data_IF_312747595694
#
_entry.id   IF_312747595694
#
_cell.length_a   1.000
_cell.length_b   1.000
_cell.length_c   1.000
_cell.angle_alpha   90.00
_cell.angle_beta   90.00
_cell.angle_gamma   90.00
#
_symmetry.space_group_name_H-M   'P 1'
#
loop_
_entity.id
_entity.type
_entity.pdbx_description
1 polymer ?
#
# COMPACT_ATOMS: atom_id res chain seq x y z
N UNK A 1 13.49 -3.95 -22.47
CA UNK A 1 14.58 -4.48 -22.04
C UNK A 1 14.74 -5.57 -23.47
N UNK A 2 14.07 -6.18 -24.07
CA UNK A 2 13.81 -6.77 -24.98
C UNK A 2 14.06 -6.63 -26.13
N UNK A 3 13.64 -5.29 -26.19
CA UNK A 3 13.76 -4.69 -27.39
C UNK A 3 15.27 -3.79 -28.04
N UNK A 4 16.03 -3.62 -26.81
CA UNK A 4 17.43 -2.88 -26.91
C UNK A 4 18.66 -3.64 -26.20
N UNK A 5 18.23 -5.10 -25.80
CA UNK A 5 19.40 -5.50 -24.74
C UNK A 5 19.74 -6.83 -25.78
N UNK A 6 20.98 -6.79 -25.56
CA UNK A 6 21.39 -8.67 -25.55
C UNK A 6 21.06 -9.88 -25.02
N UNK A 7 21.37 -9.31 -23.84
CA UNK A 7 21.36 -10.14 -22.68
C UNK A 7 21.28 -8.91 -21.61
N UNK A 8 20.06 -10.01 -20.66
CA UNK A 8 19.63 -9.63 -19.50
C UNK A 8 20.65 -9.84 -18.27
N UNK A 9 21.18 -9.38 -17.77
CA UNK A 9 21.71 -9.79 -16.32
C UNK A 9 20.52 -9.49 -14.98
N UNK A 10 20.18 -10.66 -14.50
CA UNK A 10 19.05 -10.75 -13.49
C UNK A 10 20.03 -10.61 -11.72
N UNK A 11 19.97 -9.62 -10.52
CA UNK A 11 20.38 -9.26 -9.51
C UNK A 11 19.41 -9.62 -8.64
N UNK A 12 19.14 -10.09 -7.46
CA UNK A 12 18.57 -10.06 -6.41
C UNK A 12 18.99 -9.89 -4.85
N UNK A 13 18.28 -8.77 -4.38
CA UNK A 13 18.85 -8.48 -3.16
C UNK A 13 20.65 -8.36 -3.11
N UNK A 14 20.83 -7.47 -3.87
CA UNK A 14 22.69 -7.64 -4.16
C UNK A 14 23.17 -8.68 -4.93
N UNK A 15 22.83 -10.08 -4.97
CA UNK A 15 23.02 -10.77 -5.16
C UNK A 15 23.42 -11.34 -6.53
N UNK A 16 23.81 -11.96 -7.10
CA UNK A 16 23.91 -12.23 -8.99
C UNK A 16 23.12 -13.40 -8.73
N UNK A 17 22.04 -13.47 -10.11
CA UNK A 17 20.78 -14.70 -9.90
C UNK A 17 21.57 -15.35 -11.36
N UNK A 18 21.97 -14.52 -12.83
CA UNK A 18 22.64 -14.96 -13.96
C UNK A 18 22.10 -14.12 -14.76
N UNK A 19 22.71 -14.37 -15.92
CA UNK A 19 22.87 -13.76 -17.05
C UNK A 19 21.95 -14.80 -18.43
N UNK A 20 21.31 -14.30 -19.26
CA UNK A 20 20.45 -14.86 -20.05
C UNK A 20 20.45 -14.06 -21.58
N UNK A 21 20.35 -14.75 -23.02
CA UNK A 21 20.11 -14.12 -24.28
C UNK A 21 18.86 -13.64 -24.03
N UNK A 22 18.55 -11.96 -24.24
CA UNK A 22 17.60 -11.26 -24.12
C UNK A 22 16.67 -11.98 -25.61
N UNK A 23 17.27 -12.02 -26.59
CA UNK A 23 15.90 -12.57 -27.65
C UNK A 23 15.36 -13.73 -27.52
N UNK A 24 15.97 -15.04 -26.95
CA UNK A 24 15.61 -15.68 -25.89
C UNK A 24 14.46 -16.79 -25.48
N UNK A 25 14.92 -16.12 -24.35
CA UNK A 25 14.36 -16.08 -23.08
C UNK A 25 13.29 -15.55 -22.99
N UNK A 26 12.00 -16.31 -22.38
CA UNK A 26 10.41 -15.88 -22.00
C UNK A 26 10.69 -14.57 -20.98
N UNK A 27 9.55 -13.91 -21.07
CA UNK A 27 9.83 -12.76 -19.87
C UNK A 27 9.26 -12.92 -18.52
N UNK A 28 8.42 -14.23 -18.21
CA UNK A 28 8.36 -14.68 -17.33
C UNK A 28 9.35 -15.89 -16.58
N UNK A 29 10.04 -16.20 -17.58
CA UNK A 29 11.24 -16.86 -17.07
C UNK A 29 12.39 -15.35 -16.15
N UNK A 30 12.46 -14.30 -16.70
CA UNK A 30 13.18 -13.02 -16.24
C UNK A 30 12.39 -12.92 -15.13
N UNK A 31 11.39 -12.57 -15.12
CA UNK A 31 10.81 -12.40 -13.71
C UNK A 31 10.58 -13.50 -12.94
N UNK A 32 10.80 -14.27 -13.07
CA UNK A 32 10.74 -15.45 -11.96
C UNK A 32 12.15 -15.74 -11.15
N UNK A 33 13.38 -15.18 -12.36
CA UNK A 33 14.58 -14.96 -11.72
C UNK A 33 14.71 -13.68 -10.62
N UNK A 34 14.40 -12.78 -11.32
CA UNK A 34 13.86 -11.33 -10.23
C UNK A 34 13.24 -12.31 -9.10
N UNK A 35 11.88 -12.60 -9.15
CA UNK A 35 11.30 -12.63 -7.86
C UNK A 35 11.23 -14.08 -7.12
N UNK A 36 12.38 -15.17 -7.87
CA UNK A 36 12.88 -15.85 -6.89
C UNK A 36 11.71 -17.39 -6.67
N UNK A 37 10.52 -17.20 -7.01
CA UNK A 37 9.19 -18.43 -7.36
C UNK A 37 8.75 -17.83 -8.73
N UNK A 38 8.12 -19.21 -9.08
CA UNK A 38 6.90 -18.81 -10.55
C UNK A 38 6.17 -17.65 -9.83
N UNK A 39 5.74 -16.74 -11.12
CA UNK A 39 4.57 -16.05 -10.67
C UNK A 39 4.02 -16.85 -11.78
N UNK A 40 2.72 -17.09 -11.38
CA UNK A 40 1.44 -17.39 -12.04
C UNK A 40 1.03 -16.16 -12.78
N UNK A 41 0.63 -16.35 -14.24
CA UNK A 41 0.64 -15.77 -15.19
C UNK A 41 -0.90 -15.36 -15.36
N UNK A 42 -1.92 -16.14 -14.14
CA UNK A 42 -2.95 -16.29 -14.44
C UNK A 42 -3.89 -15.11 -14.42
N UNK A 43 -4.72 -14.23 -14.64
CA UNK A 43 -5.06 -13.19 -14.65
C UNK A 43 -5.99 -13.50 -12.75
N UNK A 44 -5.74 -12.75 -12.43
CA UNK A 44 -7.11 -13.10 -11.06
C UNK A 44 -8.01 -12.88 -11.55
N UNK A 45 -9.42 -12.99 -11.19
CA UNK A 45 -10.81 -12.91 -11.27
C UNK A 45 -11.57 -11.71 -11.01
N UNK A 46 -11.30 -10.57 -12.02
CA UNK A 46 -11.80 -9.17 -11.74
C UNK A 46 -13.04 -8.45 -11.80
N UNK A 47 -13.55 -8.79 -10.62
CA UNK A 47 -15.42 -8.45 -10.64
C UNK A 47 -15.25 -7.36 -11.67
N UNK A 48 -16.60 -7.43 -12.11
CA UNK A 48 -17.11 -6.38 -12.68
C UNK A 48 -17.83 -5.58 -11.62
N UNK A 49 -17.24 -3.96 -11.37
CA UNK A 49 -17.27 -3.03 -10.16
C UNK A 49 -18.08 -2.31 -11.27
N UNK A 50 -18.47 -2.10 -12.15
CA UNK A 50 -18.93 -0.80 -13.00
C UNK A 50 -19.87 -0.32 -12.14
N UNK A 51 -20.95 -1.37 -12.13
CA UNK A 51 -21.99 -0.98 -10.85
C UNK A 51 -22.21 -0.64 -9.58
N UNK A 52 -20.66 -0.69 -8.72
CA UNK A 52 -20.99 -0.71 -7.53
C UNK A 52 -20.36 0.86 -7.22
N UNK A 53 -20.86 0.93 -5.79
CA UNK A 53 -21.16 2.76 -5.44
C UNK A 53 -19.61 3.06 -5.31
N UNK A 54 -19.17 4.56 -5.28
CA UNK A 54 -18.23 5.20 -5.25
C UNK A 54 -17.58 4.87 -3.78
N UNK A 55 -16.65 4.34 -3.30
CA UNK A 55 -15.90 4.26 -2.35
C UNK A 55 -15.04 5.60 -1.52
N UNK A 56 -14.72 5.69 -2.50
CA UNK A 56 -13.46 7.21 -2.91
C UNK A 56 -13.44 8.03 -3.78
N UNK A 57 -13.80 9.42 -3.49
CA UNK A 57 -13.88 10.48 -4.46
C UNK A 57 -13.17 11.32 -4.21
N UNK A 58 -12.09 11.76 -4.72
CA UNK A 58 -11.12 13.21 -4.82
C UNK A 58 -11.27 13.85 -5.95
N UNK A 59 -11.65 15.46 -5.60
CA UNK A 59 -11.50 16.28 -6.69
C UNK A 59 -10.57 17.26 -6.40
N UNK A 60 -9.85 17.67 -7.17
CA UNK A 60 -9.16 19.38 -6.90
C UNK A 60 -8.04 19.13 -6.52
N UNK A 61 -7.67 17.88 -5.69
CA UNK A 61 -6.68 17.43 -4.92
C UNK A 61 -5.43 18.57 -5.51
N UNK A 62 -4.52 19.29 -4.48
CA UNK A 62 -3.31 20.27 -4.48
C UNK A 62 -2.69 20.53 -3.44
N UNK A 63 -1.22 20.22 -3.54
CA UNK A 63 0.01 20.72 -2.96
C UNK A 63 0.76 21.40 -3.39
N UNK A 64 1.05 22.38 -3.04
CA UNK A 64 2.22 23.22 -3.62
C UNK A 64 2.30 23.55 -5.43
N UNK A 65 3.19 22.76 -5.74
CA UNK A 65 4.08 22.37 -6.97
C UNK A 65 3.49 21.02 -7.30
N UNK A 66 3.50 19.97 -6.25
CA UNK A 66 3.89 18.51 -6.66
C UNK A 66 2.62 17.99 -6.75
N UNK A 67 1.60 18.65 -6.47
CA UNK A 67 0.09 18.33 -7.07
C UNK A 67 -0.71 19.14 -7.45
N UNK A 68 -1.18 19.09 -8.53
CA UNK A 68 -1.87 20.19 -9.00
C UNK A 68 -3.45 19.57 -9.49
N UNK A 69 -4.65 19.71 -8.73
CA UNK A 69 -6.13 19.90 -9.62
C UNK A 69 -6.22 17.92 -9.79
N UNK A 70 -5.39 17.45 -8.91
CA UNK A 70 -5.67 15.69 -8.78
C UNK A 70 -7.03 15.43 -8.58
N UNK A 71 -8.04 14.66 -9.51
CA UNK A 71 -9.27 13.89 -9.61
C UNK A 71 -9.34 12.54 -9.82
N UNK A 72 -10.20 11.88 -9.05
CA UNK A 72 -10.42 10.45 -9.44
C UNK A 72 -11.71 10.00 -8.50
N UNK A 73 -12.23 8.99 -8.96
CA UNK A 73 -12.72 8.32 -7.89
C UNK A 73 -12.05 6.33 -7.96
N UNK A 74 -12.86 5.69 -6.85
CA UNK A 74 -12.69 4.30 -7.08
C UNK A 74 -14.75 4.19 -6.36
N UNK A 75 -14.31 2.42 -6.78
CA UNK A 75 -15.60 1.80 -6.39
C UNK A 75 -15.56 0.92 -5.40
N UNK A 76 -16.26 0.57 -4.69
CA UNK A 76 -16.66 -0.87 -3.78
C UNK A 76 -15.79 -2.04 -4.87
N UNK A 77 -14.80 -2.35 -4.50
CA UNK A 77 -14.42 -4.03 -4.81
C UNK A 77 -13.02 -3.31 -5.94
N UNK A 78 -12.78 -2.06 -6.27
CA UNK A 78 -12.11 -1.66 -7.25
C UNK A 78 -10.76 -1.74 -7.17
N UNK A 79 -9.72 -2.07 -8.00
CA UNK A 79 -8.19 -1.50 -7.72
C UNK A 79 -8.17 -1.15 -8.63
N UNK A 80 -7.66 0.62 -8.72
CA UNK A 80 -7.62 1.44 -8.86
C UNK A 80 -5.77 1.65 -9.29
N UNK A 81 -5.13 1.65 -10.28
CA UNK A 81 -3.64 1.49 -10.51
C UNK A 81 -3.17 3.29 -10.48
N UNK A 82 -2.30 3.27 -9.96
CA UNK A 82 -1.57 4.67 -10.28
C UNK A 82 -0.27 4.23 -11.23
N UNK A 83 0.08 5.00 -12.44
CA UNK A 83 0.94 5.15 -13.00
C UNK A 83 1.93 6.25 -13.62
N UNK A 84 3.37 6.12 -13.38
CA UNK A 84 4.26 7.30 -13.54
C UNK A 84 5.31 6.47 -13.08
N UNK A 85 6.26 7.64 -13.60
CA UNK A 85 7.80 8.01 -13.80
C UNK A 85 8.22 7.78 -11.72
N UNK A 86 9.59 7.84 -11.56
CA UNK A 86 9.62 8.40 -10.45
C UNK A 86 9.57 9.76 -10.32
N UNK A 87 9.05 10.44 -9.14
CA UNK A 87 9.06 11.70 -8.66
C UNK A 87 7.91 12.37 -9.65
N UNK A 88 6.58 11.27 -9.89
CA UNK A 88 5.57 11.79 -10.79
C UNK A 88 4.46 12.24 -9.40
N UNK A 89 4.48 12.25 -8.43
CA UNK A 89 3.41 12.66 -6.82
C UNK A 89 2.82 11.71 -6.86
N UNK A 90 2.55 10.20 -6.94
CA UNK A 90 1.89 9.53 -6.47
C UNK A 90 2.04 8.76 -5.35
N UNK A 91 3.13 9.47 -4.57
CA UNK A 91 3.46 9.40 -2.62
C UNK A 91 2.40 9.98 -2.85
N UNK A 92 3.06 11.55 -2.71
CA UNK A 92 2.59 12.56 -2.09
C UNK A 92 1.23 12.90 -2.52
N UNK A 93 0.32 12.19 -4.03
CA UNK A 93 -1.54 12.43 -4.07
C UNK A 93 -1.82 11.33 -2.63
N UNK A 94 -1.26 10.13 -2.14
CA UNK A 94 -1.69 9.41 -1.44
C UNK A 94 -1.95 9.57 0.18
N UNK A 95 -0.37 10.38 0.37
CA UNK A 95 -0.03 10.75 1.23
C UNK A 95 -1.24 12.38 2.03
N UNK A 96 -1.59 13.16 1.03
CA UNK A 96 -2.29 14.01 0.86
C UNK A 96 -3.77 13.13 1.36
N UNK A 97 -3.89 12.11 0.52
CA UNK A 97 -5.45 11.68 1.12
C UNK A 97 -5.72 11.17 2.78
N UNK A 98 -4.19 10.63 2.78
CA UNK A 98 -4.17 9.80 4.25
C UNK A 98 -4.32 11.30 5.03
N UNK A 99 -3.99 12.51 5.05
CA UNK A 99 -3.58 13.15 5.57
C UNK A 99 -2.18 13.39 6.92
N UNK A 100 -1.38 12.90 5.97
CA UNK A 100 0.26 12.37 6.38
C UNK A 100 0.86 13.87 6.32
N UNK A 101 0.46 14.17 4.93
CA UNK A 101 0.82 15.83 4.55
C UNK A 101 -0.05 16.05 4.24
N UNK A 102 -0.66 17.93 4.31
CA UNK A 102 -1.51 18.80 4.44
C UNK A 102 -1.66 19.04 2.74
N UNK A 103 -2.92 19.65 2.91
CA UNK A 103 -2.87 19.79 0.79
C UNK A 103 -4.06 21.49 1.25
N UNK A 104 -3.21 22.24 0.40
CA UNK A 104 -3.87 23.24 0.10
C UNK A 104 -4.90 23.74 -0.56
N UNK A 105 -5.58 22.36 -1.74
CA UNK A 105 -7.75 22.53 -2.00
C UNK A 105 -7.53 20.76 -2.26
N UNK A 106 -8.56 20.80 -2.43
CA UNK A 106 -9.54 19.44 -3.10
C UNK A 106 -10.43 19.11 -1.65
N UNK A 107 -11.42 18.32 -2.39
CA UNK A 107 -12.30 17.65 -1.26
C UNK A 107 -12.28 16.06 -1.75
N UNK A 108 -12.18 15.32 -0.68
CA UNK A 108 -11.97 13.87 -0.04
C UNK A 108 -13.63 13.60 0.17
N UNK A 109 -14.51 12.74 -0.57
CA UNK A 109 -15.36 12.02 -0.10
C UNK A 109 -15.50 10.54 0.32
N UNK A 110 -15.95 10.00 1.33
CA UNK A 110 -15.99 8.56 1.58
C UNK A 110 -17.23 8.14 1.83
N UNK A 111 -17.71 7.00 0.81
CA UNK A 111 -19.03 6.49 0.61
C UNK A 111 -19.83 7.66 0.57
N UNK A 112 -19.63 8.67 -0.48
CA UNK A 112 -20.47 10.10 -0.94
C UNK A 112 -20.33 11.06 0.29
N UNK A 113 -19.61 10.70 1.94
CA UNK A 113 -19.90 12.20 2.81
C UNK A 113 -18.58 12.56 2.30
N UNK A 114 -18.57 14.09 2.38
CA UNK A 114 -17.68 14.80 2.36
C UNK A 114 -16.95 14.58 3.80
N UNK A 115 -15.13 14.39 3.68
CA UNK A 115 -14.68 14.06 4.95
C UNK A 115 -13.47 15.43 5.06
N UNK A 116 -13.25 15.81 6.28
CA UNK A 116 -12.27 17.25 6.69
C UNK A 116 -10.82 16.24 7.47
N UNK A 117 -9.95 15.60 6.41
CA UNK A 117 -8.81 14.60 6.66
C UNK A 117 -7.78 15.76 6.92
N UNK A 118 -7.37 16.06 7.94
CA UNK A 118 -6.06 17.10 8.36
C UNK A 118 -5.19 16.28 8.69
N UNK A 119 -5.34 15.19 9.68
CA UNK A 119 -4.36 14.24 10.10
C UNK A 119 -4.62 12.49 9.50
N UNK A 120 -3.28 11.76 9.73
CA UNK A 120 -3.49 9.76 9.51
C UNK A 120 -4.81 9.33 10.29
N UNK A 121 -5.29 10.31 11.77
CA UNK A 121 -6.06 10.01 12.64
C UNK A 121 -7.46 9.99 11.68
N UNK A 122 -7.60 10.84 11.06
CA UNK A 122 -8.87 11.23 10.70
C UNK A 122 -9.35 9.96 9.73
N UNK A 123 -8.25 10.04 8.82
CA UNK A 123 -8.43 9.29 7.69
C UNK A 123 -8.88 7.29 7.70
N UNK A 124 -8.02 7.22 9.29
CA UNK A 124 -8.28 6.04 9.52
C UNK A 124 -9.85 6.28 9.93
N UNK A 125 -10.58 7.03 10.59
CA UNK A 125 -11.95 7.14 11.42
C UNK A 125 -12.73 7.11 10.23
N UNK A 126 -12.40 7.65 9.05
CA UNK A 126 -13.03 7.66 7.85
C UNK A 126 -12.97 6.39 7.00
N UNK A 127 -12.03 5.43 7.47
CA UNK A 127 -12.33 3.79 6.98
C UNK A 127 -11.22 3.99 5.74
N UNK A 128 -10.34 5.00 5.42
CA UNK A 128 -9.09 5.21 4.84
C UNK A 128 -7.42 4.56 5.53
N UNK A 129 -7.41 3.55 4.71
CA UNK A 129 -6.59 2.90 5.20
C UNK A 129 -4.88 3.09 4.40
N UNK A 130 -3.34 3.37 4.70
CA UNK A 130 -2.01 3.52 4.05
C UNK A 130 -1.29 2.99 4.27
N UNK A 131 -0.87 1.94 3.33
CA UNK A 131 0.37 1.22 3.44
C UNK A 131 1.73 1.80 2.67
N UNK A 132 2.27 2.27 3.36
CA UNK A 132 3.89 3.04 2.76
C UNK A 132 4.69 2.24 2.10
N UNK A 133 5.36 2.81 1.07
CA UNK A 133 6.15 2.36 0.41
C UNK A 133 7.61 2.60 1.05
N UNK A 134 7.67 2.90 2.16
CA UNK A 134 9.23 3.17 3.11
C UNK A 134 8.78 2.14 4.28
N UNK A 135 8.70 0.91 4.35
CA UNK A 135 8.43 0.66 5.18
C UNK A 135 9.02 1.12 6.68
N UNK A 136 10.34 1.12 6.15
CA UNK A 136 11.41 1.92 7.85
C UNK A 136 10.88 3.14 8.39
N UNK A 137 10.91 3.92 7.53
CA UNK A 137 10.40 5.65 8.15
C UNK A 137 8.96 5.40 8.30
N UNK A 138 7.86 5.21 7.82
CA UNK A 138 6.74 5.31 7.58
C UNK A 138 5.62 4.25 7.64
N UNK A 139 6.36 2.94 8.26
CA UNK A 139 5.51 1.39 8.06
C UNK A 139 5.94 0.87 9.17
N UNK A 140 6.74 1.38 9.71
CA UNK A 140 7.40 0.01 10.84
C UNK A 140 7.62 1.52 12.32
N UNK A 141 6.92 0.95 13.33
CA UNK A 141 7.63 1.35 14.55
C UNK A 141 8.90 0.38 15.00
N UNK A 142 10.28 0.31 14.42
CA UNK A 142 10.75 -0.59 14.35
C UNK A 142 11.37 -0.58 15.52
N UNK A 143 11.57 -0.15 16.78
CA UNK A 143 11.85 0.22 18.27
C UNK A 143 10.72 -0.95 19.09
N UNK A 144 9.50 -1.43 18.27
CA UNK A 144 8.43 -1.72 18.99
C UNK A 144 8.94 -3.53 18.17
N UNK A 145 7.92 -4.39 19.19
CA UNK A 145 7.48 -5.82 18.72
C UNK A 145 6.76 -5.48 17.60
N UNK A 146 6.42 -7.05 17.09
CA UNK A 146 5.54 -7.62 15.90
C UNK A 146 3.66 -7.25 16.19
N UNK A 147 3.78 -7.60 17.61
CA UNK A 147 2.29 -7.50 18.48
C UNK A 147 2.11 -6.26 18.64
N UNK A 148 2.90 -5.15 18.81
CA UNK A 148 2.59 -3.24 19.36
C UNK A 148 2.35 -3.08 17.81
N UNK A 149 3.16 -3.55 16.75
CA UNK A 149 3.14 -2.77 15.37
C UNK A 149 1.55 -3.53 14.52
N UNK A 150 1.32 -4.70 14.85
CA UNK A 150 0.04 -4.95 14.50
C UNK A 150 -0.98 -3.87 14.77
N UNK A 151 -1.25 -4.03 16.43
CA UNK A 151 -2.32 -3.55 17.11
C UNK A 151 -2.28 -1.89 16.69
N UNK A 152 -1.26 -1.24 16.52
CA UNK A 152 -0.72 0.27 16.76
C UNK A 152 -2.13 0.79 15.93
N UNK A 153 -2.13 0.77 14.78
CA UNK A 153 -3.52 1.58 13.58
C UNK A 153 -5.08 1.34 14.57
N UNK A 154 -5.28 0.67 16.05
CA UNK A 154 -6.25 -0.07 16.08
C UNK A 154 -6.33 0.23 17.93
N UNK A 155 -5.32 0.64 18.12
CA UNK A 155 -5.13 0.64 19.62
C UNK A 155 -6.69 0.79 20.31
N UNK A 156 -7.45 1.58 20.58
CA UNK A 156 -8.08 2.14 20.59
C UNK A 156 -9.57 0.37 20.95
N UNK A 157 -9.43 -0.59 20.21
CA UNK A 157 -10.36 -1.65 20.26
C UNK A 157 -9.92 -2.57 21.28
N UNK A 158 -8.48 -2.58 22.17
CA UNK A 158 -7.29 -2.85 22.99
C UNK A 158 -7.72 -2.63 23.91
N UNK A 159 -7.81 -0.80 24.24
CA UNK A 159 -8.40 -0.39 25.40
C UNK A 159 -8.88 -0.48 26.18
N UNK A 160 -9.14 -0.50 27.42
CA UNK A 160 -10.09 -0.39 28.38
C UNK A 160 -10.69 1.43 28.23
N UNK A 161 -12.14 1.39 28.94
CA UNK A 161 -12.18 2.98 29.39
C UNK A 161 -11.55 3.97 30.09
N UNK A 162 -10.30 3.04 30.71
CA UNK A 162 -9.13 4.09 31.80
C UNK A 162 -7.88 3.75 30.56
N UNK A 163 -8.26 3.51 29.63
CA UNK A 163 -6.88 3.72 28.67
C UNK A 163 -6.23 2.45 28.94
N UNK A 164 -6.42 1.07 29.54
CA UNK A 164 -5.55 0.31 30.12
C UNK A 164 -5.65 -0.99 28.66
N UNK A 165 -4.66 -1.25 28.34
CA UNK A 165 -4.45 -1.84 27.06
C UNK A 165 -4.61 -3.69 27.53
N UNK A 166 -5.22 -3.98 26.93
CA UNK A 166 -5.58 -5.75 26.69
C UNK A 166 -4.37 -6.51 25.85
N UNK A 167 -3.30 -6.79 26.63
CA UNK A 167 -2.06 -6.95 25.96
C UNK A 167 -2.65 -8.77 25.24
N UNK A 168 -3.23 -9.77 25.57
CA UNK A 168 -3.43 -10.84 25.76
C UNK A 168 -4.31 -11.29 24.58
N UNK A 169 -5.77 -9.91 24.40
CA UNK A 169 -6.07 -10.00 23.10
C UNK A 169 -5.34 -9.47 21.91
N UNK A 170 -4.35 -8.43 22.30
CA UNK A 170 -3.34 -8.26 21.37
C UNK A 170 -2.43 -9.06 20.60
N UNK A 171 -2.08 -10.06 21.48
CA UNK A 171 -0.85 -11.11 21.35
C UNK A 171 -2.01 -12.21 20.73
N UNK A 172 -3.00 -12.29 20.71
CA UNK A 172 -3.86 -13.26 20.20
C UNK A 172 -4.48 -12.73 18.51
N UNK A 173 -4.88 -11.51 18.02
CA UNK A 173 -4.88 -11.14 17.08
C UNK A 173 -3.12 -10.97 16.33
N UNK A 174 -2.26 -10.73 16.57
CA UNK A 174 -0.96 -10.76 16.28
C UNK A 174 -0.63 -11.88 15.56
N UNK A 175 -1.14 -13.40 16.52
CA UNK A 175 -0.62 -14.32 16.40
C UNK A 175 -1.55 -14.51 14.60
N UNK A 176 -2.82 -14.38 15.05
CA UNK A 176 -3.71 -14.88 13.50
C UNK A 176 -2.98 -14.31 12.58
N UNK A 177 -2.40 -12.61 12.07
CA UNK A 177 -1.81 -12.21 11.24
C UNK A 177 -1.11 -12.46 10.77
N UNK A 178 0.18 -13.19 11.94
CA UNK A 178 1.39 -14.12 11.51
C UNK A 178 0.85 -15.06 10.63
N UNK A 179 -0.27 -15.81 11.42
CA UNK A 179 -0.62 -16.72 10.42
C UNK A 179 -0.90 -16.52 9.22
N UNK A 180 -1.61 -16.12 9.06
CA UNK A 180 -2.43 -15.86 7.75
C UNK A 180 -1.92 -15.06 6.49
N UNK A 181 -1.17 -13.74 7.15
CA UNK A 181 0.17 -13.30 6.18
C UNK A 181 1.31 -14.27 6.10
N UNK A 182 1.74 -15.09 6.69
CA UNK A 182 3.14 -15.80 6.82
C UNK A 182 4.34 -14.71 7.22
N UNK A 183 3.92 -14.36 8.26
CA UNK A 183 4.89 -13.16 8.56
C UNK A 183 6.14 -13.71 9.65
N UNK A 184 7.06 -13.84 9.08
CA UNK A 184 8.56 -14.58 9.50
C UNK A 184 9.09 -13.88 10.48
N UNK A 185 9.03 -14.37 12.40
CA UNK A 185 9.39 -13.56 13.16
C UNK A 185 10.39 -14.83 13.79
N UNK A 186 11.38 -14.66 14.77
CA UNK A 186 12.29 -15.69 15.22
C UNK A 186 11.51 -15.98 16.65
N UNK A 187 10.60 -15.18 17.18
CA UNK A 187 9.68 -15.31 18.37
C UNK A 187 8.39 -15.39 18.28
#
# INVERSE_FOLDING_TARGET
IKRIADRVTVMRDGEYVGTVGAANTPLSKIISMMVGREVAETPPDIPDTSAADVALEVTGLSRGREIRNVGFSVRKGEILGFAGLMGAGRTEVARAIFGADPRDAGEIKVHGEARDIRAPYDAVRAGIGYLSEDRKHFGLATGMNVRANVAMASLGRFASRVGVLDEKAMKQVAAGYIDQLGIRTPS
#
